data_IF_567159927436
#
_entry.id   IF_567159927436
#
_cell.length_a   1.000
_cell.length_b   1.000
_cell.length_c   1.000
_cell.angle_alpha   90.00
_cell.angle_beta   90.00
_cell.angle_gamma   90.00
#
_symmetry.space_group_name_H-M   'P 1'
#
loop_
_entity.id
_entity.type
_entity.pdbx_description
1 polymer ?
#
# COMPACT_ATOMS: atom_id res chain seq x y z
N UNK A 1 40.52 54.28 4.50
CA UNK A 1 41.79 54.50 2.83
C UNK A 1 42.27 53.22 3.22
N UNK A 2 42.59 52.47 2.58
CA UNK A 2 43.82 51.57 3.20
C UNK A 2 43.66 50.11 2.04
N UNK A 3 43.54 50.65 0.88
CA UNK A 3 43.83 48.68 0.05
C UNK A 3 42.83 48.32 -0.49
N UNK A 4 42.35 48.67 -1.23
CA UNK A 4 41.49 47.74 -2.58
C UNK A 4 42.19 47.87 -3.79
N UNK A 5 43.59 47.52 -3.78
CA UNK A 5 43.82 47.10 -4.89
C UNK A 5 44.79 46.14 -4.39
N UNK A 6 44.21 44.69 -4.59
CA UNK A 6 45.24 43.44 -5.05
C UNK A 6 44.05 42.37 -6.57
N UNK A 7 44.74 42.19 -6.98
CA UNK A 7 44.50 41.19 -7.70
C UNK A 7 43.30 41.67 -9.11
N UNK A 8 43.55 42.50 -10.10
CA UNK A 8 42.88 42.50 -10.86
C UNK A 8 43.63 41.56 -11.57
N UNK A 9 43.60 40.31 -12.41
CA UNK A 9 43.88 39.69 -13.28
C UNK A 9 43.03 40.24 -14.97
N UNK A 10 44.08 40.57 -15.98
CA UNK A 10 43.49 41.07 -16.98
C UNK A 10 42.13 40.24 -18.00
N UNK A 11 42.17 39.51 -17.13
CA UNK A 11 40.70 39.09 -17.22
C UNK A 11 39.08 38.48 -16.59
N UNK A 12 38.80 39.78 -16.09
CA UNK A 12 37.72 39.92 -15.52
C UNK A 12 36.89 38.87 -14.80
N UNK A 13 37.42 38.16 -13.75
CA UNK A 13 37.05 36.98 -13.17
C UNK A 13 37.50 37.07 -12.10
N UNK A 14 36.02 37.77 -11.15
CA UNK A 14 36.08 37.81 -9.61
C UNK A 14 36.36 36.47 -9.12
N UNK A 15 36.97 36.03 -8.22
CA UNK A 15 37.31 34.87 -7.58
C UNK A 15 37.01 34.54 -6.25
N UNK A 16 35.68 34.37 -5.65
CA UNK A 16 35.33 33.92 -4.06
C UNK A 16 35.95 32.93 -3.79
N UNK A 17 36.99 33.71 -2.22
CA UNK A 17 37.18 32.32 -1.91
C UNK A 17 35.70 32.24 -0.82
N UNK A 18 35.89 30.57 -0.86
CA UNK A 18 34.74 30.32 0.06
C UNK A 18 34.85 30.44 1.85
N UNK A 19 36.44 30.50 2.09
CA UNK A 19 36.31 31.20 3.59
C UNK A 19 36.04 31.94 3.79
N UNK A 20 35.85 33.10 3.01
CA UNK A 20 36.06 34.19 3.14
C UNK A 20 34.59 35.32 2.70
N UNK A 21 33.59 34.75 2.58
CA UNK A 21 32.14 34.83 1.61
C UNK A 21 31.63 35.85 2.87
N UNK A 22 31.29 35.49 4.05
CA UNK A 22 30.88 36.45 5.07
C UNK A 22 31.67 38.16 5.12
N UNK A 23 32.87 38.15 4.87
CA UNK A 23 33.87 39.77 4.56
C UNK A 23 33.32 40.14 3.53
N UNK A 24 33.37 39.24 2.66
CA UNK A 24 32.65 40.24 1.39
C UNK A 24 31.56 40.66 1.17
N UNK A 25 30.54 39.54 1.76
CA UNK A 25 29.07 40.17 1.88
C UNK A 25 29.37 41.46 2.58
N UNK A 26 29.56 41.69 3.81
CA UNK A 26 29.78 42.68 4.90
C UNK A 26 30.49 43.80 4.17
N UNK A 27 31.30 44.04 3.32
CA UNK A 27 32.76 45.06 2.60
C UNK A 27 31.29 45.49 1.80
N UNK A 28 30.76 44.67 0.76
CA UNK A 28 29.97 44.90 -0.07
C UNK A 28 28.75 45.59 0.43
N UNK A 29 27.79 44.84 0.90
CA UNK A 29 26.90 45.86 1.98
C UNK A 29 27.63 47.32 2.57
N UNK A 30 28.33 47.34 2.89
CA UNK A 30 29.08 48.92 3.52
C UNK A 30 29.05 49.97 2.23
N UNK A 31 29.81 48.95 0.79
CA UNK A 31 30.13 49.85 0.12
C UNK A 31 28.67 50.19 -1.19
N UNK A 32 27.17 49.37 -0.70
CA UNK A 32 25.84 49.87 -1.51
C UNK A 32 25.73 51.19 -0.07
N UNK A 33 25.75 50.81 0.93
CA UNK A 33 25.27 51.72 1.89
C UNK A 33 25.65 53.07 2.00
N UNK A 34 27.04 53.18 1.45
CA UNK A 34 27.74 54.31 1.09
C UNK A 34 27.03 55.39 0.16
N UNK A 35 26.24 54.49 -1.15
CA UNK A 35 25.91 55.05 -2.29
C UNK A 35 26.48 54.77 -3.49
N UNK A 36 27.48 53.49 -3.53
CA UNK A 36 28.05 53.70 -4.64
C UNK A 36 27.75 52.47 -5.34
N UNK A 37 26.20 51.66 -5.61
CA UNK A 37 26.09 51.04 -5.98
C UNK A 37 26.55 50.60 -7.60
N UNK A 38 26.57 51.76 -8.19
CA UNK A 38 27.03 52.32 -9.87
C UNK A 38 28.21 51.39 -10.29
N UNK A 39 29.30 51.44 -8.81
CA UNK A 39 30.68 51.12 -9.27
C UNK A 39 30.89 49.87 -8.96
N UNK A 40 29.88 48.50 -8.71
CA UNK A 40 30.42 47.96 -8.12
C UNK A 40 28.88 46.69 -8.52
N UNK A 41 27.95 46.83 -9.92
CA UNK A 41 27.18 46.21 -10.40
C UNK A 41 27.66 45.14 -10.67
N UNK A 42 28.96 44.37 -11.16
CA UNK A 42 29.24 43.19 -11.91
C UNK A 42 29.67 42.22 -10.22
N UNK A 43 30.05 43.03 -9.09
CA UNK A 43 30.62 42.48 -8.03
C UNK A 43 29.15 41.62 -7.59
N UNK A 44 28.27 42.81 -7.11
CA UNK A 44 27.32 42.52 -6.50
C UNK A 44 26.06 41.22 -7.06
N UNK A 45 26.40 41.12 -8.75
CA UNK A 45 25.48 40.51 -9.42
C UNK A 45 26.49 38.83 -9.08
N UNK A 46 27.38 38.73 -9.37
CA UNK A 46 28.29 37.61 -8.56
C UNK A 46 28.15 37.52 -6.99
N UNK A 47 27.98 38.32 -6.39
CA UNK A 47 27.36 38.15 -4.90
C UNK A 47 26.17 37.42 -4.66
N UNK A 48 25.46 37.62 -5.43
CA UNK A 48 23.63 37.32 -6.01
C UNK A 48 23.87 35.65 -6.15
N UNK A 49 24.77 35.46 -7.38
CA UNK A 49 25.22 34.05 -7.52
C UNK A 49 25.98 32.89 -6.77
N UNK A 50 26.85 33.85 -6.11
CA UNK A 50 27.51 33.02 -4.87
C UNK A 50 26.86 32.95 -3.62
N UNK A 51 25.71 33.97 -3.40
CA UNK A 51 24.55 33.39 -2.07
C UNK A 51 23.28 32.23 -2.59
N UNK A 52 22.99 32.26 -3.67
CA UNK A 52 22.02 31.10 -4.37
C UNK A 52 22.57 29.87 -4.39
N UNK A 53 24.39 29.96 -4.54
CA UNK A 53 24.95 28.40 -4.52
C UNK A 53 25.62 28.10 -3.23
N UNK A 54 25.69 28.93 -2.23
CA UNK A 54 25.74 28.95 -0.38
C UNK A 54 24.78 28.89 0.03
N UNK A 55 23.49 29.07 -0.25
CA UNK A 55 21.87 29.13 0.68
C UNK A 55 22.12 30.53 1.71
N UNK A 56 22.52 31.19 1.40
CA UNK A 56 23.16 32.77 1.79
C UNK A 56 21.54 33.80 1.23
N UNK A 57 20.38 32.80 1.82
CA UNK A 57 19.32 33.87 0.78
C UNK A 57 18.99 35.11 1.33
N UNK A 58 19.06 35.47 2.45
CA UNK A 58 19.15 37.02 2.99
C UNK A 58 19.69 37.85 2.65
N UNK A 59 20.99 37.68 2.73
CA UNK A 59 22.20 37.92 1.98
C UNK A 59 21.75 38.49 0.45
N UNK A 60 21.60 37.60 -0.07
CA UNK A 60 20.99 37.72 -1.68
C UNK A 60 19.95 38.46 -2.06
N UNK A 61 18.96 38.25 -1.32
CA UNK A 61 17.50 39.16 -1.52
C UNK A 61 17.77 40.40 -1.33
N UNK A 62 18.97 40.82 -0.47
CA UNK A 62 19.29 42.25 0.36
C UNK A 62 20.17 42.74 -1.11
N UNK A 63 20.82 41.72 -1.70
CA UNK A 63 22.27 42.58 -2.91
C UNK A 63 20.78 42.74 -4.12
N UNK A 64 20.03 41.78 -4.60
CA UNK A 64 19.05 41.57 -5.06
C UNK A 64 18.20 42.76 -5.62
N UNK A 65 17.55 43.41 -4.76
CA UNK A 65 16.86 44.19 -4.26
C UNK A 65 17.54 45.59 -4.92
N UNK A 66 18.52 45.77 -4.71
CA UNK A 66 19.54 46.90 -4.98
C UNK A 66 19.53 47.08 -6.15
N UNK A 67 20.11 45.51 -7.04
CA UNK A 67 20.10 45.77 -8.24
C UNK A 67 19.20 45.66 -8.92
N UNK A 68 17.73 45.75 -8.56
CA UNK A 68 16.25 45.67 -9.14
C UNK A 68 16.26 47.60 -8.94
N UNK A 69 16.46 48.11 -8.06
CA UNK A 69 16.15 49.40 -7.71
C UNK A 69 16.73 50.20 -9.05
N UNK A 70 18.09 49.45 -9.37
CA UNK A 70 18.80 50.68 -10.58
C UNK A 70 18.37 50.00 -11.93
N UNK A 71 17.89 48.78 -12.02
CA UNK A 71 17.53 47.90 -13.37
C UNK A 71 16.11 47.06 -13.15
N UNK A 72 15.22 47.99 -13.18
CA UNK A 72 13.70 46.82 -12.66
C UNK A 72 13.18 46.13 -13.37
N UNK A 73 13.74 46.55 -15.52
CA UNK A 73 13.18 45.47 -16.35
C UNK A 73 14.50 44.93 -16.82
N UNK A 74 15.32 43.91 -15.99
CA UNK A 74 16.27 43.04 -15.93
C UNK A 74 15.50 41.38 -15.52
N UNK A 75 15.67 41.04 -16.78
CA UNK A 75 14.55 39.60 -16.66
C UNK A 75 15.10 38.58 -15.57
N UNK A 76 16.44 38.33 -15.73
CA UNK A 76 17.45 37.81 -14.65
C UNK A 76 17.72 38.18 -13.25
N UNK A 77 17.40 39.35 -13.34
CA UNK A 77 17.43 40.20 -11.75
C UNK A 77 16.12 39.06 -11.18
N UNK A 78 15.06 39.60 -12.15
CA UNK A 78 13.40 38.67 -11.88
C UNK A 78 13.85 37.77 -11.17
N UNK A 79 14.20 36.65 -12.21
CA UNK A 79 14.88 35.19 -12.22
C UNK A 79 15.35 34.97 -10.67
N UNK A 80 16.93 35.65 -10.28
CA UNK A 80 17.51 35.33 -9.43
C UNK A 80 16.88 35.64 -7.92
N UNK A 81 16.16 36.36 -8.03
CA UNK A 81 14.84 37.05 -6.89
C UNK A 81 13.94 35.78 -6.62
N UNK A 82 13.44 35.42 -7.40
CA UNK A 82 12.72 34.41 -7.76
C UNK A 82 13.07 32.94 -7.23
N UNK A 83 14.36 32.36 -7.38
CA UNK A 83 15.44 31.57 -7.02
C UNK A 83 15.49 31.67 -5.33
N UNK A 84 16.04 32.64 -4.84
CA UNK A 84 16.53 33.11 -3.34
C UNK A 84 15.21 32.96 -2.85
N UNK A 85 13.90 33.81 -3.40
CA UNK A 85 12.39 33.29 -2.43
C UNK A 85 12.38 31.94 -2.40
N UNK A 86 12.30 30.99 -3.31
CA UNK A 86 12.44 29.17 -3.36
C UNK A 86 12.91 29.15 -2.64
N UNK A 87 14.41 29.19 -2.54
CA UNK A 87 15.52 28.62 -1.62
C UNK A 87 14.86 28.92 -0.40
N UNK A 88 14.24 30.00 -0.17
CA UNK A 88 13.49 30.64 1.45
C UNK A 88 12.51 30.66 2.15
N UNK A 89 12.05 29.12 0.80
CA UNK A 89 10.56 28.86 1.47
C UNK A 89 9.78 29.84 1.40
N UNK A 90 9.58 30.95 0.36
CA UNK A 90 8.50 31.89 0.19
C UNK A 90 7.67 31.81 -1.39
N UNK A 91 7.25 30.33 -1.61
CA UNK A 91 7.09 30.23 -2.93
C UNK A 91 6.14 31.26 -3.21
N UNK A 92 4.98 31.83 -2.92
CA UNK A 92 4.06 32.87 -3.61
C UNK A 92 4.77 34.04 -4.22
N UNK A 93 5.69 34.47 -3.05
CA UNK A 93 6.45 35.56 -3.85
C UNK A 93 7.67 35.29 -4.83
N UNK A 94 7.89 34.06 -4.38
CA UNK A 94 9.06 33.50 -5.93
C UNK A 94 8.14 33.37 -6.99
N UNK A 95 6.83 32.68 -7.11
CA UNK A 95 5.81 33.08 -8.07
C UNK A 95 5.88 34.37 -9.06
N UNK A 96 5.46 35.34 -8.18
CA UNK A 96 5.32 36.60 -8.34
C UNK A 96 6.72 37.11 -9.07
N UNK A 97 7.84 36.41 -8.72
CA UNK A 97 8.72 37.25 -9.16
C UNK A 97 9.06 36.48 -11.02
N UNK A 98 9.00 35.04 -10.88
CA UNK A 98 9.24 34.56 -11.98
C UNK A 98 8.02 35.02 -13.21
N UNK A 99 6.72 35.01 -12.35
CA UNK A 99 5.96 35.72 -13.68
C UNK A 99 6.18 37.21 -13.97
N UNK A 100 6.94 37.85 -12.70
CA UNK A 100 7.46 39.13 -13.37
C UNK A 100 8.71 39.14 -14.73
N UNK A 101 9.58 38.11 -14.07
CA UNK A 101 10.73 37.98 -15.44
C UNK A 101 10.00 37.04 -16.66
N UNK A 102 8.97 35.98 -16.74
CA UNK A 102 8.29 36.00 -17.80
C UNK A 102 7.61 37.02 -18.71
N UNK A 103 7.16 38.13 -17.98
CA UNK A 103 6.10 39.38 -18.40
C UNK A 103 7.57 40.00 -19.50
N UNK A 104 8.75 40.10 -19.06
CA UNK A 104 9.50 40.36 -19.52
C UNK A 104 11.01 39.90 -20.70
N UNK A 105 10.50 38.33 -20.19
CA UNK A 105 10.96 37.31 -21.14
C UNK A 105 10.52 36.20 -21.46
N UNK A 106 9.44 36.31 -22.19
CA UNK A 106 8.50 35.33 -22.67
C UNK A 106 8.75 34.01 -22.87
N UNK A 107 10.37 34.18 -23.89
CA UNK A 107 10.93 32.92 -24.30
C UNK A 107 11.48 31.96 -23.56
N UNK A 108 11.98 32.38 -21.89
CA UNK A 108 12.97 31.57 -21.33
C UNK A 108 12.28 30.44 -20.50
N UNK A 109 12.29 29.21 -21.38
CA UNK A 109 11.88 27.84 -20.38
C UNK A 109 12.46 27.43 -19.56
N UNK A 110 13.62 27.89 -18.46
CA UNK A 110 14.26 27.70 -17.33
C UNK A 110 13.43 28.56 -16.59
N UNK A 111 13.08 29.34 -16.53
CA UNK A 111 12.19 30.10 -15.59
C UNK A 111 10.52 29.84 -15.37
N UNK A 112 9.82 29.15 -17.09
CA UNK A 112 8.76 28.20 -16.78
C UNK A 112 8.71 27.33 -15.39
N UNK A 113 10.30 26.22 -15.67
CA UNK A 113 10.44 25.02 -14.94
C UNK A 113 10.57 25.60 -13.48
N UNK A 114 11.64 26.87 -13.11
CA UNK A 114 11.79 27.43 -11.95
C UNK A 114 9.87 27.66 -11.17
N UNK A 115 9.53 28.28 -12.09
CA UNK A 115 8.13 29.06 -11.95
C UNK A 115 7.16 27.59 -11.26
N UNK A 116 7.21 26.49 -12.31
CA UNK A 116 6.69 25.19 -12.00
C UNK A 116 7.04 24.71 -10.45
N UNK A 117 8.31 24.33 -10.39
CA UNK A 117 8.91 24.01 -9.16
C UNK A 117 8.34 24.71 -7.81
N UNK A 118 8.45 26.08 -7.85
CA UNK A 118 7.34 26.60 -6.94
C UNK A 118 6.04 26.68 -6.66
N UNK A 119 5.25 26.83 -8.01
CA UNK A 119 3.79 26.46 -7.66
C UNK A 119 3.35 24.94 -7.50
N UNK A 120 4.60 24.02 -7.73
CA UNK A 120 4.09 22.48 -7.04
C UNK A 120 4.39 22.42 -5.54
N UNK A 121 5.49 23.31 -5.05
CA UNK A 121 5.81 23.40 -3.21
C UNK A 121 4.37 23.93 -2.85
N UNK A 122 3.31 24.83 -3.30
CA UNK A 122 2.31 25.35 -3.51
C UNK A 122 1.36 24.16 -3.22
N UNK A 123 1.57 23.36 -3.63
CA UNK A 123 0.58 22.36 -4.08
C UNK A 123 -0.31 22.55 -5.22
N UNK A 124 0.45 23.54 -6.41
CA UNK A 124 -0.89 23.99 -7.34
C UNK A 124 0.02 23.37 -8.60
N UNK A 125 -0.62 22.31 -8.38
CA UNK A 125 -0.38 21.02 -9.78
C UNK A 125 -0.58 21.18 -10.79
N UNK A 126 -1.83 21.62 -11.09
CA UNK A 126 -2.42 22.13 -12.20
C UNK A 126 -1.60 23.98 -12.78
N UNK A 127 -1.29 24.64 -11.44
CA UNK A 127 -0.44 25.73 -12.35
C UNK A 127 0.62 25.25 -13.00
N UNK A 128 1.25 24.26 -12.07
CA UNK A 128 3.21 23.97 -12.56
C UNK A 128 2.80 23.06 -13.64
N UNK A 129 1.66 22.50 -14.37
CA UNK A 129 1.64 21.73 -15.29
C UNK A 129 1.43 22.82 -16.48
N UNK A 130 0.59 24.18 -16.12
CA UNK A 130 0.93 24.86 -17.11
C UNK A 130 1.82 25.14 -17.98
N UNK A 131 2.72 25.81 -16.81
CA UNK A 131 3.98 26.23 -16.55
C UNK A 131 5.11 25.56 -17.73
N UNK A 132 4.69 24.02 -16.66
CA UNK A 132 5.84 23.26 -17.91
C UNK A 132 5.42 22.88 -19.08
N UNK A 133 4.27 22.99 -19.55
CA UNK A 133 3.72 23.01 -20.87
C UNK A 133 3.93 24.45 -21.49
N UNK A 134 4.05 25.37 -21.09
CA UNK A 134 4.70 26.57 -21.76
C UNK A 134 6.38 26.49 -21.59
N UNK A 135 7.06 25.94 -20.86
CA UNK A 135 8.63 25.28 -20.89
C UNK A 135 8.60 24.48 -22.31
N UNK A 136 7.94 23.66 -22.76
CA UNK A 136 7.57 23.06 -23.76
C UNK A 136 7.14 23.47 -25.14
N UNK A 137 6.52 24.22 -24.88
CA UNK A 137 6.41 25.32 -26.35
C UNK A 137 7.54 26.20 -26.59
N UNK A 138 8.55 26.35 -26.10
CA UNK A 138 9.79 27.00 -26.23
C UNK A 138 10.83 26.16 -26.56
N UNK A 139 11.14 24.88 -25.73
CA UNK A 139 12.11 24.17 -25.64
C UNK A 139 11.20 22.18 -25.81
N UNK A 140 10.63 21.99 -26.62
CA UNK A 140 9.90 21.04 -26.61
C UNK A 140 10.81 19.64 -26.51
N UNK A 141 12.03 19.66 -25.95
CA UNK A 141 12.83 18.52 -25.85
C UNK A 141 13.69 19.07 -24.27
N UNK A 142 12.88 20.05 -23.47
CA UNK A 142 13.73 20.26 -22.34
C UNK A 142 13.55 18.69 -21.54
N UNK A 143 14.40 17.90 -21.00
CA UNK A 143 14.58 16.88 -19.96
C UNK A 143 13.80 17.41 -19.03
N UNK A 144 14.07 18.77 -17.79
CA UNK A 144 13.79 18.75 -16.92
C UNK A 144 12.15 18.97 -17.01
N UNK A 145 11.28 19.94 -18.02
CA UNK A 145 10.33 20.05 -18.25
C UNK A 145 9.66 18.67 -18.38
N UNK A 146 10.00 17.69 -19.29
CA UNK A 146 9.56 16.86 -19.44
C UNK A 146 9.11 15.19 -18.06
N UNK A 147 10.71 15.44 -17.72
CA UNK A 147 10.60 14.56 -16.14
C UNK A 147 9.68 15.69 -15.55
N UNK A 148 9.22 16.70 -15.13
CA UNK A 148 8.83 17.36 -14.25
C UNK A 148 7.33 17.00 -14.39
N UNK A 149 6.70 17.05 -15.69
CA UNK A 149 5.66 17.12 -16.40
C UNK A 149 4.81 15.63 -15.86
N UNK A 150 6.09 14.28 -16.28
CA UNK A 150 5.43 12.87 -16.02
C UNK A 150 5.35 12.31 -14.30
N UNK A 151 6.21 13.25 -13.43
CA UNK A 151 5.92 13.25 -12.07
C UNK A 151 5.05 14.03 -11.47
N UNK A 152 4.50 15.10 -12.05
CA UNK A 152 3.14 15.45 -11.65
C UNK A 152 1.78 14.53 -12.08
N UNK A 153 1.75 14.16 -13.54
CA UNK A 153 0.85 13.28 -13.77
C UNK A 153 1.11 11.70 -13.27
N UNK A 154 2.04 11.22 -12.27
CA UNK A 154 2.38 10.03 -11.41
C UNK A 154 1.49 10.80 -10.37
N UNK A 155 1.97 11.47 -9.55
CA UNK A 155 1.33 12.10 -8.31
C UNK A 155 -0.57 12.44 -8.59
N UNK A 156 -0.87 12.34 -9.44
CA UNK A 156 -1.83 12.55 -9.96
C UNK A 156 -3.32 11.62 -10.74
N UNK A 157 -2.38 10.48 -10.52
CA UNK A 157 -2.60 8.85 -10.71
C UNK A 157 -2.23 8.83 -12.21
N UNK A 158 -2.31 9.86 -12.70
CA UNK A 158 -2.52 9.44 -14.14
C UNK A 158 -1.18 8.59 -15.15
N UNK A 159 -1.18 7.75 -14.49
CA UNK A 159 0.54 6.84 -14.85
C UNK A 159 0.20 6.82 -16.41
N UNK A 160 -0.49 6.19 -17.49
CA UNK A 160 -0.13 6.60 -18.76
C UNK A 160 0.21 7.53 -19.56
N UNK A 161 -0.33 8.96 -19.10
CA UNK A 161 0.25 9.83 -19.22
C UNK A 161 1.73 10.38 -18.73
N UNK A 162 1.94 10.04 -17.43
CA UNK A 162 3.57 10.17 -17.01
C UNK A 162 4.42 8.74 -17.92
N UNK A 163 3.79 7.60 -18.08
CA UNK A 163 4.40 6.91 -18.95
C UNK A 163 5.33 7.60 -20.51
N UNK A 164 3.85 8.44 -20.94
CA UNK A 164 4.05 9.01 -22.15
C UNK A 164 5.53 9.90 -22.32
N UNK A 165 5.44 10.95 -20.76
CA UNK A 165 6.54 12.21 -20.83
C UNK A 165 7.75 11.63 -20.35
N UNK A 166 7.84 10.10 -19.59
CA UNK A 166 9.18 10.05 -19.62
C UNK A 166 9.82 8.98 -20.85
N UNK A 167 8.89 8.63 -21.51
CA UNK A 167 9.38 7.82 -22.90
C UNK A 167 10.03 8.76 -23.59
N UNK A 168 9.40 10.31 -23.13
CA UNK A 168 10.08 10.99 -24.31
C UNK A 168 11.36 11.85 -23.32
N UNK A 169 11.69 11.57 -22.04
CA UNK A 169 12.67 11.83 -21.37
C UNK A 169 13.81 11.13 -22.07
N UNK A 170 13.30 9.65 -21.73
CA UNK A 170 14.45 8.30 -22.47
C UNK A 170 14.89 8.92 -24.09
N UNK A 171 13.98 9.24 -24.77
CA UNK A 171 14.39 9.42 -25.70
C UNK A 171 15.28 11.16 -26.23
N UNK A 172 15.20 11.82 -25.03
CA UNK A 172 16.15 12.72 -24.84
C UNK A 172 17.59 12.31 -24.52
N UNK A 173 17.35 11.48 -23.11
CA UNK A 173 18.47 11.33 -22.21
C UNK A 173 18.71 9.61 -22.15
N UNK A 174 18.97 8.53 -22.71
CA UNK A 174 18.83 7.24 -22.14
C UNK A 174 20.01 6.70 -21.12
N UNK A 175 20.68 7.82 -20.85
CA UNK A 175 21.42 7.26 -19.89
C UNK A 175 21.22 7.79 -18.20
N UNK A 176 19.99 8.82 -18.25
CA UNK A 176 18.86 9.00 -17.12
C UNK A 176 18.45 7.91 -16.28
N UNK A 177 19.18 7.50 -15.00
CA UNK A 177 18.43 6.64 -14.38
C UNK A 177 16.81 6.50 -13.67
N UNK A 178 16.91 7.46 -13.15
CA UNK A 178 15.51 7.95 -12.65
C UNK A 178 14.54 7.57 -13.27
N UNK A 179 14.61 7.43 -14.35
CA UNK A 179 13.57 7.67 -15.68
C UNK A 179 12.76 6.57 -15.43
N UNK A 180 13.71 5.61 -15.40
CA UNK A 180 13.71 4.47 -16.10
C UNK A 180 13.11 2.99 -14.22
N UNK A 181 13.68 3.95 -13.26
CA UNK A 181 13.02 3.58 -12.17
C UNK A 181 11.43 4.06 -11.75
N UNK A 182 11.21 5.43 -12.32
CA UNK A 182 10.18 5.70 -12.24
C UNK A 182 9.13 5.60 -13.71
N UNK A 183 9.69 4.95 -14.55
CA UNK A 183 8.61 4.24 -15.64
C UNK A 183 8.06 2.77 -14.93
N UNK A 184 9.57 1.85 -14.16
CA UNK A 184 8.95 1.09 -13.57
C UNK A 184 7.85 1.21 -12.39
N UNK A 185 7.82 2.09 -11.73
CA UNK A 185 6.49 2.50 -10.45
C UNK A 185 5.59 2.81 -11.71
N UNK A 186 5.54 3.57 -12.63
CA UNK A 186 4.74 3.29 -13.09
C UNK A 186 3.40 2.31 -14.08
N UNK A 187 4.64 1.20 -14.45
CA UNK A 187 4.03 0.36 -15.22
C UNK A 187 3.42 -0.86 -13.91
N UNK A 188 4.21 -0.66 -12.63
CA UNK A 188 3.68 -1.75 -11.70
C UNK A 188 2.60 -1.30 -11.48
N UNK A 189 1.96 0.22 -10.84
CA UNK A 189 0.79 1.21 -10.82
C UNK A 189 -0.18 0.99 -11.81
N UNK A 190 -0.30 0.28 -13.16
CA UNK A 190 -1.15 -0.11 -14.14
C UNK A 190 -0.90 -1.76 -14.45
N UNK A 191 -0.52 -2.44 -13.43
CA UNK A 191 -0.57 -3.67 -13.75
C UNK A 191 0.14 -4.52 -14.69
N UNK A 192 1.09 -3.97 -15.32
CA UNK A 192 2.38 -4.12 -16.33
C UNK A 192 3.21 -4.50 -16.17
N UNK A 193 3.34 -5.96 -15.12
CA UNK A 193 4.78 -6.16 -14.63
C UNK A 193 6.43 -6.49 -15.66
N UNK A 194 5.89 -7.04 -16.73
CA UNK A 194 6.94 -7.78 -17.84
C UNK A 194 7.45 -6.25 -18.09
N UNK A 195 6.99 -5.06 -18.10
CA UNK A 195 7.59 -3.62 -18.32
C UNK A 195 7.93 -3.27 -17.64
N UNK A 196 7.36 -3.08 -16.28
CA UNK A 196 8.15 -2.52 -14.55
C UNK A 196 9.13 -3.28 -15.07
N UNK A 197 9.19 -4.71 -14.89
CA UNK A 197 10.53 -5.78 -14.75
C UNK A 197 12.23 -5.27 -15.58
N UNK A 198 11.73 -4.62 -17.06
CA UNK A 198 12.27 -4.24 -17.82
C UNK A 198 13.12 -2.78 -17.78
N UNK A 199 12.28 -2.29 -17.16
CA UNK A 199 12.23 -1.16 -16.65
C UNK A 199 13.39 -1.00 -15.79
N UNK A 200 12.88 -1.25 -14.53
CA UNK A 200 13.85 -2.52 -13.52
C UNK A 200 15.26 -2.31 -13.78
N UNK A 201 15.33 -3.59 -15.08
CA UNK A 201 16.56 -3.91 -15.44
C UNK A 201 17.57 -2.75 -15.90
N UNK A 202 16.61 -2.06 -16.87
CA UNK A 202 17.36 -0.51 -17.34
C UNK A 202 17.90 -0.13 -15.87
N UNK A 203 17.07 0.64 -15.28
CA UNK A 203 17.55 1.18 -13.86
C UNK A 203 19.03 0.43 -13.94
N UNK A 204 18.85 -0.42 -13.35
CA UNK A 204 19.80 -1.53 -12.53
C UNK A 204 21.23 -1.26 -13.52
N UNK A 205 21.08 -1.58 -14.85
CA UNK A 205 22.31 -1.63 -15.74
C UNK A 205 23.03 -0.23 -15.49
N UNK A 206 22.34 0.88 -15.19
CA UNK A 206 22.77 1.95 -15.09
C UNK A 206 23.65 2.72 -13.63
N UNK A 207 22.77 1.79 -12.83
CA UNK A 207 22.67 2.11 -11.12
C UNK A 207 22.76 0.73 -10.35
N UNK A 208 23.74 0.11 -10.56
CA UNK A 208 23.95 -1.73 -10.16
C UNK A 208 24.01 -1.07 -8.62
N UNK A 209 23.79 -0.74 -8.17
CA UNK A 209 24.22 -0.51 -6.44
C UNK A 209 23.31 0.01 -5.60
N UNK A 210 21.83 0.28 -6.27
CA UNK A 210 20.48 0.94 -5.68
C UNK A 210 19.80 -0.45 -4.99
N UNK A 211 19.52 -0.89 -3.83
CA UNK A 211 18.92 -1.30 -3.53
C UNK A 211 17.27 -1.30 -3.45
N UNK A 212 16.83 -0.16 -4.13
CA UNK A 212 15.45 0.23 -3.99
C UNK A 212 15.03 -0.40 -5.14
N UNK A 213 15.88 -0.23 -6.38
CA UNK A 213 16.04 -1.07 -7.84
C UNK A 213 15.81 -2.40 -7.88
N UNK A 214 16.55 -3.23 -6.80
CA UNK A 214 16.58 -4.74 -6.86
C UNK A 214 15.40 -4.86 -6.04
N UNK A 215 14.83 -4.49 -5.16
CA UNK A 215 13.85 -4.43 -4.47
C UNK A 215 12.53 -4.42 -5.16
N UNK A 216 12.67 -3.71 -5.90
CA UNK A 216 11.12 -3.06 -7.05
C UNK A 216 11.70 -4.22 -7.97
N UNK A 217 12.73 -4.61 -8.56
CA UNK A 217 12.77 -5.98 -9.41
C UNK A 217 12.04 -7.15 -9.03
N UNK A 218 12.13 -7.52 -7.44
CA UNK A 218 12.04 -8.58 -6.93
C UNK A 218 10.15 -8.37 -6.82
N UNK A 219 9.63 -7.09 -6.85
CA UNK A 219 8.37 -7.11 -6.67
C UNK A 219 7.61 -7.75 -7.85
N UNK A 220 8.06 -7.09 -9.05
CA UNK A 220 7.87 -7.56 -10.40
C UNK A 220 8.11 -8.74 -10.94
N UNK A 221 8.93 -9.56 -10.59
CA UNK A 221 9.14 -10.76 -10.65
C UNK A 221 8.02 -11.69 -9.74
N UNK A 222 8.19 -11.12 -8.35
CA UNK A 222 7.15 -11.43 -8.11
C UNK A 222 5.04 -11.92 -8.54
N UNK A 223 5.34 -10.92 -8.80
CA UNK A 223 3.77 -10.96 -9.76
C UNK A 223 4.36 -11.61 -10.84
N UNK A 224 5.25 -11.62 -11.37
CA UNK A 224 5.19 -12.55 -12.50
C UNK A 224 5.48 -14.29 -12.17
N UNK A 225 5.46 -14.48 -11.10
CA UNK A 225 5.57 -15.87 -10.37
C UNK A 225 7.40 -16.48 -10.73
N UNK A 226 8.00 -15.68 -10.70
CA UNK A 226 9.31 -16.09 -11.05
C UNK A 226 10.16 -15.82 -9.99
N UNK A 227 9.26 -16.84 -8.94
CA UNK A 227 9.82 -16.70 -7.46
C UNK A 227 11.33 -16.83 -7.29
N UNK A 228 12.01 -17.66 -7.76
CA UNK A 228 13.68 -17.13 -7.28
C UNK A 228 14.60 -16.51 -7.96
N UNK A 229 14.06 -15.66 -8.57
CA UNK A 229 14.62 -14.71 -9.23
C UNK A 229 14.57 -13.40 -8.27
N UNK A 230 12.98 -13.36 -7.88
CA UNK A 230 12.27 -12.52 -7.07
C UNK A 230 12.97 -12.12 -5.45
N UNK A 231 13.61 -14.10 -4.94
CA UNK A 231 14.32 -13.92 -3.73
C UNK A 231 15.89 -13.65 -3.97
N UNK A 232 16.20 -13.78 -5.10
CA UNK A 232 17.51 -13.43 -5.34
C UNK A 232 17.80 -11.67 -5.85
N UNK A 233 16.79 -11.45 -6.16
CA UNK A 233 16.39 -9.56 -5.94
C UNK A 233 16.38 -9.02 -4.75
N UNK A 234 15.75 -9.70 -3.90
CA UNK A 234 15.82 -9.37 -2.28
C UNK A 234 16.89 -9.57 -1.65
N UNK A 235 17.69 -10.56 -2.06
CA UNK A 235 18.80 -10.78 -1.40
C UNK A 235 19.92 -9.60 -1.43
N UNK A 236 19.98 -9.29 -3.26
CA UNK A 236 20.66 -8.28 -3.65
C UNK A 236 20.32 -6.71 -2.67
N UNK A 237 19.11 -6.71 -2.70
CA UNK A 237 18.54 -5.40 -2.15
C UNK A 237 18.77 -5.24 -0.54
N UNK A 238 18.55 -6.37 0.51
CA UNK A 238 19.36 -6.63 1.83
C UNK A 238 20.92 -6.67 1.86
N UNK A 239 21.43 -6.84 1.14
CA UNK A 239 22.92 -7.42 1.29
C UNK A 239 23.58 -6.07 0.81
N UNK A 240 22.77 -4.86 0.06
CA UNK A 240 23.09 -3.18 -0.65
C UNK A 240 22.60 -2.45 0.61
N UNK A 241 21.67 -2.38 1.63
CA UNK A 241 21.13 -2.12 2.79
C UNK A 241 20.29 -3.18 3.97
N UNK A 242 21.31 -3.10 4.69
CA UNK A 242 21.14 -4.14 5.59
C UNK A 242 19.62 -4.00 6.79
N UNK A 243 19.78 -2.98 6.46
CA UNK A 243 18.42 -2.19 7.21
C UNK A 243 17.46 -1.93 6.49
N UNK A 244 16.82 -2.25 5.11
CA UNK A 244 15.94 -2.78 4.24
C UNK A 244 14.80 -3.22 5.03
N UNK A 245 13.89 -2.96 5.71
CA UNK A 245 13.01 -3.92 6.27
C UNK A 245 11.78 -4.68 5.28
N UNK A 246 11.08 -3.73 4.39
CA UNK A 246 10.42 -4.10 3.67
C UNK A 246 10.94 -5.17 2.88
N UNK A 247 12.17 -5.39 2.22
CA UNK A 247 12.93 -6.15 1.49
C UNK A 247 12.94 -7.05 2.46
N UNK A 248 13.24 -7.08 3.50
CA UNK A 248 13.43 -8.81 4.64
C UNK A 248 11.81 -8.86 4.42
N UNK A 249 10.36 -8.53 4.88
CA UNK A 249 9.36 -8.30 4.77
C UNK A 249 8.76 -8.96 3.14
N UNK A 250 8.92 -8.48 2.54
CA UNK A 250 8.50 -9.01 1.05
C UNK A 250 8.43 -10.54 0.54
N UNK A 251 10.15 -10.56 0.82
CA UNK A 251 10.85 -11.83 0.74
C UNK A 251 10.54 -13.12 1.59
N UNK A 252 10.25 -12.44 3.61
CA UNK A 252 9.60 -13.63 4.62
C UNK A 252 8.64 -13.75 4.00
N UNK A 253 7.40 -13.12 3.25
CA UNK A 253 6.06 -13.44 2.87
C UNK A 253 6.30 -14.35 1.97
N UNK A 254 7.24 -14.11 0.61
CA UNK A 254 7.27 -15.26 -0.61
C UNK A 254 8.05 -16.16 -0.47
N UNK A 255 9.00 -16.21 0.80
CA UNK A 255 9.42 -17.87 1.22
C UNK A 255 8.69 -18.53 1.84
N UNK A 256 7.18 -17.91 3.25
CA UNK A 256 6.49 -18.55 3.54
C UNK A 256 5.05 -19.22 2.37
N UNK A 257 5.31 -18.48 1.08
CA UNK A 257 3.90 -18.67 0.05
C UNK A 257 4.64 -19.98 -0.53
N UNK A 258 6.18 -19.88 -0.42
CA UNK A 258 6.67 -21.57 -1.14
C UNK A 258 6.87 -22.22 0.13
N UNK A 259 6.49 -22.76 1.35
CA UNK A 259 7.02 -23.40 2.29
C UNK A 259 7.54 -23.33 2.68
N UNK A 260 8.70 -22.42 2.63
CA UNK A 260 10.38 -22.30 3.13
C UNK A 260 9.89 -21.68 4.51
N UNK A 261 9.49 -22.40 5.11
CA UNK A 261 9.03 -21.69 6.63
C UNK A 261 10.20 -21.26 7.23
N UNK A 262 11.30 -22.01 7.47
CA UNK A 262 12.26 -21.66 8.24
C UNK A 262 13.03 -20.33 7.63
N UNK A 263 13.51 -20.11 6.50
CA UNK A 263 14.09 -18.99 5.93
C UNK A 263 12.94 -17.59 5.92
N UNK A 264 11.96 -18.14 6.10
CA UNK A 264 10.30 -16.85 6.00
C UNK A 264 10.85 -16.63 7.70
N UNK A 265 10.70 -17.02 8.43
CA UNK A 265 10.87 -17.25 10.25
C UNK A 265 12.17 -15.97 10.36
N UNK A 266 13.37 -16.35 9.83
CA UNK A 266 14.49 -15.53 9.68
C UNK A 266 14.52 -14.39 9.26
N UNK A 267 13.69 -14.40 7.88
CA UNK A 267 13.28 -12.82 7.15
C UNK A 267 12.95 -11.65 8.39
N UNK A 268 11.56 -12.28 8.67
CA UNK A 268 10.85 -11.86 9.91
C UNK A 268 10.97 -11.03 11.24
N UNK A 269 12.39 -12.19 11.54
CA UNK A 269 13.00 -11.32 12.85
C UNK A 269 14.08 -11.07 12.71
N UNK A 270 14.56 -10.74 11.20
CA UNK A 270 15.16 -9.31 10.51
C UNK A 270 14.19 -7.97 11.20
N UNK A 271 12.65 -8.45 10.42
CA UNK A 271 12.20 -7.32 10.10
C UNK A 271 11.60 -6.77 11.85
N UNK A 272 11.42 -7.63 13.05
CA UNK A 272 11.83 -7.19 14.51
C UNK A 272 12.65 -6.62 14.96
N UNK A 273 14.00 -6.87 14.45
CA UNK A 273 15.38 -6.38 14.97
C UNK A 273 15.27 -5.21 14.40
N UNK A 274 14.82 -4.83 13.73
CA UNK A 274 14.73 -3.63 12.99
C UNK A 274 13.98 -2.71 13.32
N UNK A 275 12.70 -3.05 13.57
CA UNK A 275 11.58 -2.18 13.99
C UNK A 275 10.58 -3.38 14.84
N UNK A 276 10.82 -3.37 16.30
CA UNK A 276 10.68 -4.07 17.32
C UNK A 276 8.89 -4.06 17.54
N UNK A 277 8.73 -2.79 17.45
CA UNK A 277 7.10 -2.46 17.35
C UNK A 277 6.39 -2.89 15.56
N UNK A 278 6.37 -3.88 15.05
CA UNK A 278 6.14 -4.36 13.98
C UNK A 278 5.23 -5.38 13.91
N UNK A 279 3.81 -5.31 14.17
CA UNK A 279 3.07 -6.08 15.18
C UNK A 279 2.30 -7.12 13.62
N UNK A 280 2.65 -6.66 12.66
CA UNK A 280 2.90 -7.77 11.19
C UNK A 280 3.77 -9.01 11.10
N UNK A 281 5.02 -8.28 11.46
CA UNK A 281 5.96 -9.26 11.73
C UNK A 281 5.72 -10.44 12.34
N UNK A 282 5.59 -10.19 13.88
CA UNK A 282 4.82 -10.94 14.55
C UNK A 282 3.75 -12.25 14.12
N UNK A 283 2.85 -11.31 13.54
CA UNK A 283 2.00 -12.16 12.67
C UNK A 283 2.22 -13.24 11.98
N UNK A 284 2.75 -12.47 11.34
CA UNK A 284 3.12 -13.61 9.98
C UNK A 284 4.74 -14.60 10.95
N UNK A 285 4.73 -14.69 11.61
CA UNK A 285 5.77 -15.66 12.24
C UNK A 285 4.86 -16.63 13.18
N UNK A 286 3.59 -15.76 13.48
CA UNK A 286 2.72 -16.56 14.15
C UNK A 286 2.15 -17.71 13.04
N UNK A 287 1.51 -16.90 12.56
CA UNK A 287 1.13 -17.78 11.30
C UNK A 287 1.88 -18.74 10.33
N UNK A 288 3.33 -18.76 10.05
CA UNK A 288 3.98 -19.94 10.02
C UNK A 288 4.02 -21.14 10.76
N UNK A 289 4.21 -20.23 12.67
CA UNK A 289 4.20 -21.69 13.38
C UNK A 289 2.95 -22.47 13.34
N UNK A 290 1.65 -21.64 13.37
CA UNK A 290 0.52 -22.00 13.10
C UNK A 290 0.42 -23.46 11.75
N UNK A 291 0.69 -22.79 10.47
CA UNK A 291 0.92 -23.97 9.56
C UNK A 291 1.66 -25.13 9.73
N UNK A 292 2.93 -24.85 10.24
CA UNK A 292 3.79 -26.04 11.06
C UNK A 292 3.18 -26.91 11.90
N UNK A 293 1.96 -26.23 12.83
CA UNK A 293 1.44 -27.11 14.52
C UNK A 293 2.02 -26.80 14.99
N UNK A 294 3.03 -26.35 15.56
CA UNK A 294 3.85 -25.47 16.48
C UNK A 294 2.75 -24.64 17.01
N UNK A 295 1.65 -24.82 17.55
CA UNK A 295 0.84 -23.61 18.17
C UNK A 295 0.90 -23.06 19.46
N UNK A 296 1.98 -23.51 20.04
CA UNK A 296 2.66 -23.00 21.31
C UNK A 296 3.85 -21.53 21.02
N UNK A 297 4.34 -21.85 19.51
CA UNK A 297 5.26 -20.71 19.09
C UNK A 297 4.19 -20.01 18.38
N UNK A 298 3.59 -20.61 17.80
CA UNK A 298 2.20 -19.40 16.97
C UNK A 298 1.27 -18.52 18.01
N UNK A 299 0.97 -19.17 19.42
CA UNK A 299 0.25 -18.11 20.89
C UNK A 299 1.08 -17.16 20.95
N UNK A 300 2.37 -17.04 21.41
CA UNK A 300 3.41 -16.74 21.74
C UNK A 300 3.41 -15.34 20.72
N UNK A 301 3.82 -15.35 19.52
CA UNK A 301 4.13 -14.74 18.55
C UNK A 301 2.80 -13.39 18.34
N UNK A 302 1.13 -14.54 17.98
CA UNK A 302 0.34 -14.20 18.09
C UNK A 302 0.32 -12.81 19.34
N UNK A 303 0.59 -13.18 20.18
CA UNK A 303 0.51 -12.63 21.91
C UNK A 303 1.57 -11.14 21.72
N UNK A 304 2.12 -11.11 21.49
CA UNK A 304 3.27 -10.37 21.10
C UNK A 304 2.82 -9.31 20.06
N UNK A 305 2.23 -9.81 18.76
CA UNK A 305 1.60 -8.46 17.69
C UNK A 305 -0.02 -8.15 18.78
N UNK A 306 -0.39 -8.69 19.29
CA UNK A 306 -1.92 -8.15 20.50
C UNK A 306 -1.22 -7.33 21.08
N UNK A 307 -0.28 -7.36 21.81
CA UNK A 307 0.40 -6.45 22.64
C UNK A 307 1.10 -4.98 21.95
N UNK A 308 1.24 -5.05 20.64
CA UNK A 308 1.78 -3.91 19.36
C UNK A 308 0.64 -3.22 19.36
N UNK A 309 -0.45 -3.89 18.95
CA UNK A 309 -1.69 -3.19 18.57
C UNK A 309 -3.18 -4.19 19.21
N UNK A 310 -3.63 -3.84 20.46
CA UNK A 310 -4.56 -3.87 21.19
C UNK A 310 -6.25 -4.16 20.43
N UNK A 311 -6.29 -3.89 19.27
CA UNK A 311 -7.70 -4.21 18.56
C UNK A 311 -6.92 -5.08 17.42
N UNK A 312 -5.68 -5.02 17.49
CA UNK A 312 -5.67 -6.11 15.99
C UNK A 312 -6.62 -7.22 16.44
N UNK A 313 -7.74 -8.00 15.60
CA UNK A 313 -8.74 -8.85 15.01
C UNK A 313 -8.13 -9.71 15.13
N UNK A 314 -7.72 -10.00 13.64
CA UNK A 314 -6.85 -11.07 13.24
C UNK A 314 -5.95 -12.06 14.27
N UNK A 315 -5.19 -11.54 14.66
CA UNK A 315 -4.06 -11.75 15.67
C UNK A 315 -4.88 -12.81 16.54
N UNK A 316 -6.16 -11.72 17.35
CA UNK A 316 -6.91 -12.83 18.51
C UNK A 316 -7.69 -13.56 17.71
N UNK A 317 -8.38 -13.75 16.39
CA UNK A 317 -8.78 -14.48 16.09
C UNK A 317 -7.89 -15.77 15.74
N UNK A 318 -6.86 -15.62 15.22
CA UNK A 318 -6.06 -16.56 14.93
C UNK A 318 -4.73 -17.57 16.07
N UNK A 319 -4.85 -16.94 17.15
CA UNK A 319 -4.58 -17.24 18.43
C UNK A 319 -5.80 -18.18 19.31
N UNK A 320 -7.03 -17.59 18.63
CA UNK A 320 -8.11 -18.24 19.27
C UNK A 320 -8.33 -19.19 18.92
N UNK A 321 -8.26 -19.78 17.18
CA UNK A 321 -7.94 -21.02 16.66
C UNK A 321 -6.65 -22.06 16.81
N UNK A 322 -6.02 -21.08 17.52
CA UNK A 322 -4.25 -21.93 17.66
C UNK A 322 -4.91 -22.24 19.77
N UNK A 323 -5.81 -21.78 20.17
CA UNK A 323 -6.06 -22.17 21.59
C UNK A 323 -7.03 -23.04 21.26
N UNK A 324 -8.28 -23.39 20.67
CA UNK A 324 -9.04 -24.59 19.98
C UNK A 324 -8.51 -25.68 19.54
N UNK A 325 -7.46 -25.34 18.78
CA UNK A 325 -6.71 -26.93 18.42
C UNK A 325 -6.08 -27.19 19.26
N UNK A 326 -5.78 -26.97 20.30
CA UNK A 326 -4.80 -27.34 21.86
C UNK A 326 -5.65 -27.79 22.81
N UNK A 327 -7.26 -27.42 22.73
CA UNK A 327 -8.23 -28.08 23.58
C UNK A 327 -8.14 -26.93 24.77
N UNK A 328 -8.05 -25.53 24.71
CA UNK A 328 -7.95 -24.25 25.80
C UNK A 328 -9.16 -23.76 25.34
N UNK A 329 -10.29 -24.12 24.96
CA UNK A 329 -11.89 -23.47 24.92
C UNK A 329 -12.52 -22.33 25.32
N UNK A 330 -11.85 -22.33 26.61
CA UNK A 330 -12.23 -21.18 27.41
C UNK A 330 -11.43 -19.55 26.64
N UNK A 331 -9.85 -19.73 26.79
CA UNK A 331 -9.17 -18.63 25.99
C UNK A 331 -9.49 -18.67 24.69
N UNK A 332 -9.67 -19.79 23.84
CA UNK A 332 -10.21 -19.47 22.59
C UNK A 332 -11.29 -18.69 22.46
N UNK A 333 -12.47 -18.99 23.28
CA UNK A 333 -13.99 -18.05 23.38
C UNK A 333 -13.45 -16.97 23.90
N UNK A 334 -12.66 -16.28 24.67
CA UNK A 334 -12.49 -15.39 25.11
C UNK A 334 -11.61 -14.38 23.76
N UNK A 335 -10.72 -14.76 22.90
CA UNK A 335 -9.92 -14.28 22.06
C UNK A 335 -11.24 -14.10 21.07
N UNK A 336 -12.04 -14.83 20.91
CA UNK A 336 -13.04 -15.01 19.40
C UNK A 336 -14.09 -13.21 20.12
N UNK A 337 -14.19 -13.26 21.21
CA UNK A 337 -15.04 -12.60 22.17
C UNK A 337 -14.43 -11.23 21.68
N UNK A 338 -13.06 -10.89 21.40
CA UNK A 338 -12.38 -9.91 21.60
C UNK A 338 -12.07 -9.47 19.97
N UNK A 339 -12.28 -10.75 19.26
CA UNK A 339 -11.80 -10.65 17.83
C UNK A 339 -13.40 -9.83 17.14
N UNK A 340 -14.68 -10.31 17.35
CA UNK A 340 -16.15 -9.80 16.99
C UNK A 340 -16.28 -8.07 17.64
N UNK A 341 -15.50 -8.03 18.72
CA UNK A 341 -15.70 -6.68 19.48
C UNK A 341 -14.96 -5.93 18.38
N UNK A 342 -14.15 -6.29 18.19
CA UNK A 342 -12.96 -5.17 17.88
C UNK A 342 -13.51 -5.11 16.21
N UNK A 343 -13.78 -6.35 15.50
CA UNK A 343 -14.10 -6.34 13.69
C UNK A 343 -15.96 -6.74 13.93
N UNK A 344 -16.77 -6.04 14.11
CA UNK A 344 -17.82 -6.18 14.00
C UNK A 344 -18.99 -6.77 12.65
N UNK A 345 -17.65 -6.32 11.76
CA UNK A 345 -17.74 -6.82 10.21
C UNK A 345 -17.30 -8.09 9.71
N UNK A 346 -16.24 -9.04 10.87
CA UNK A 346 -16.07 -10.30 10.38
C UNK A 346 -16.90 -11.33 10.58
N UNK A 347 -17.29 -11.98 9.49
CA UNK A 347 -18.20 -13.14 9.04
C UNK A 347 -17.60 -14.38 9.90
N UNK A 348 -16.05 -14.52 9.44
CA UNK A 348 -15.43 -15.29 9.93
C UNK A 348 -15.40 -15.40 11.71
N UNK A 349 -14.88 -14.31 11.86
CA UNK A 349 -14.84 -14.55 13.22
C UNK A 349 -15.85 -14.71 13.81
N UNK A 350 -17.29 -14.31 13.86
CA UNK A 350 -18.20 -14.44 14.16
C UNK A 350 -18.82 -16.21 14.08
N UNK A 351 -18.19 -16.60 13.01
CA UNK A 351 -18.34 -17.81 12.52
C UNK A 351 -17.99 -18.78 13.47
N UNK A 352 -16.72 -18.77 13.50
CA UNK A 352 -15.79 -19.17 14.91
C UNK A 352 -15.71 -19.06 15.80
N UNK A 353 -16.44 -17.94 16.67
CA UNK A 353 -16.90 -17.56 17.56
C UNK A 353 -18.31 -18.89 18.13
N UNK A 354 -19.01 -19.19 17.05
CA UNK A 354 -20.54 -19.67 16.82
C UNK A 354 -19.92 -21.14 16.81
N UNK A 355 -19.39 -21.60 16.24
CA UNK A 355 -18.65 -23.40 16.35
C UNK A 355 -18.02 -23.37 17.33
N UNK A 356 -17.12 -22.67 18.13
CA UNK A 356 -17.36 -22.67 19.31
C UNK A 356 -17.77 -22.98 20.71
N UNK A 357 -19.07 -22.42 20.27
CA UNK A 357 -19.86 -21.86 21.36
C UNK A 357 -20.96 -23.49 21.26
N UNK A 358 -21.14 -23.69 20.22
CA UNK A 358 -21.94 -24.90 19.78
C UNK A 358 -21.36 -25.80 20.39
N UNK A 359 -19.89 -26.29 19.93
CA UNK A 359 -18.63 -27.28 20.24
C UNK A 359 -19.09 -27.74 21.89
N UNK A 360 -19.36 -26.56 22.62
CA UNK A 360 -19.25 -26.14 24.01
C UNK A 360 -20.72 -26.59 24.80
N UNK A 361 -21.70 -26.56 23.71
CA UNK A 361 -23.14 -26.72 24.11
C UNK A 361 -24.02 -25.54 24.39
N UNK A 362 -23.37 -24.51 23.98
CA UNK A 362 -23.69 -23.53 24.34
C UNK A 362 -24.65 -22.63 23.18
N UNK A 363 -25.87 -23.71 23.00
CA UNK A 363 -26.46 -24.00 21.35
C UNK A 363 -27.02 -22.01 21.32
N UNK A 364 -27.82 -21.68 22.22
CA UNK A 364 -28.33 -20.66 21.95
C UNK A 364 -27.48 -19.27 21.49
N UNK A 365 -26.60 -19.66 22.42
CA UNK A 365 -25.49 -18.35 22.07
C UNK A 365 -24.97 -18.71 20.53
N UNK A 366 -24.71 -19.68 20.21
CA UNK A 366 -24.02 -20.13 18.79
C UNK A 366 -24.93 -19.75 18.00
N UNK A 367 -26.42 -19.69 18.12
CA UNK A 367 -27.34 -19.91 17.20
C UNK A 367 -27.31 -17.90 17.14
N UNK A 368 -26.97 -17.27 18.06
CA UNK A 368 -27.06 -15.79 17.98
C UNK A 368 -25.91 -15.17 17.33
N UNK A 369 -24.97 -15.80 17.62
CA UNK A 369 -23.35 -15.87 16.91
C UNK A 369 -23.39 -16.41 14.86
N UNK A 370 -23.99 -17.10 14.95
CA UNK A 370 -24.63 -17.54 13.17
C UNK A 370 -25.05 -16.81 13.19
N UNK A 371 -25.77 -16.20 13.05
CA UNK A 371 -27.29 -14.69 12.68
C UNK A 371 -26.46 -13.78 12.56
N UNK A 372 -25.20 -13.40 13.33
CA UNK A 372 -24.13 -12.42 13.50
C UNK A 372 -23.81 -12.45 12.24
N UNK A 373 -22.91 -13.64 11.79
CA UNK A 373 -22.39 -14.14 10.82
C UNK A 373 -23.05 -13.36 9.96
N UNK A 374 -24.36 -14.47 9.58
CA UNK A 374 -25.33 -14.47 8.33
C UNK A 374 -25.44 -12.87 7.97
N UNK A 375 -25.91 -11.78 8.67
CA UNK A 375 -25.72 -10.26 8.47
C UNK A 375 -25.04 -9.85 7.79
N UNK A 376 -23.78 -10.72 7.22
CA UNK A 376 -22.88 -9.96 6.87
C UNK A 376 -22.50 -10.87 5.37
N UNK A 377 -22.47 -12.08 5.59
CA UNK A 377 -22.64 -12.80 4.41
C UNK A 377 -23.88 -13.81 4.71
N UNK A 378 -24.56 -13.64 4.29
CA UNK A 378 -26.16 -13.87 3.88
C UNK A 378 -26.61 -14.80 2.64
N UNK A 379 -25.67 -14.98 1.91
CA UNK A 379 -25.37 -16.43 0.75
C UNK A 379 -24.19 -17.50 1.64
N UNK A 380 -24.01 -17.59 2.46
CA UNK A 380 -22.71 -18.48 3.04
C UNK A 380 -23.68 -18.89 3.72
N UNK A 381 -23.94 -20.73 2.55
CA UNK A 381 -23.93 -21.99 2.56
C UNK A 381 -23.60 -22.57 4.36
N UNK A 382 -22.26 -22.68 4.75
CA UNK A 382 -22.00 -23.26 5.40
C UNK A 382 -22.50 -23.10 7.08
N UNK A 383 -22.60 -21.66 7.43
CA UNK A 383 -23.37 -20.90 8.18
C UNK A 383 -24.83 -21.48 8.34
N UNK A 384 -25.72 -20.89 7.38
CA UNK A 384 -27.02 -21.26 7.59
C UNK A 384 -27.39 -22.94 7.65
N UNK A 385 -26.29 -23.62 7.10
CA UNK A 385 -26.41 -25.30 7.34
C UNK A 385 -26.01 -25.47 8.99
N UNK A 386 -25.09 -24.93 9.71
CA UNK A 386 -24.81 -24.79 10.89
C UNK A 386 -25.80 -24.42 11.83
N UNK A 387 -26.74 -23.20 11.31
CA UNK A 387 -27.42 -22.48 12.43
C UNK A 387 -29.17 -23.79 12.05
N UNK A 388 -29.36 -24.12 10.91
CA UNK A 388 -30.41 -24.85 10.86
C UNK A 388 -30.09 -26.38 11.83
N UNK A 389 -28.49 -27.35 11.89
CA UNK A 389 -28.62 -28.18 12.80
C UNK A 389 -28.76 -27.87 14.02
N UNK A 390 -27.99 -26.22 14.67
CA UNK A 390 -28.28 -25.80 15.85
C UNK A 390 -29.48 -26.17 16.70
N UNK A 391 -30.60 -25.03 15.51
CA UNK A 391 -32.03 -25.04 15.52
C UNK A 391 -32.86 -26.52 15.34
N UNK A 392 -32.45 -27.28 15.20
CA UNK A 392 -32.82 -28.71 15.07
C UNK A 392 -32.58 -29.03 16.47
N UNK A 393 -31.60 -29.08 16.72
CA UNK A 393 -30.52 -29.59 18.44
C UNK A 393 -31.58 -28.78 19.38
N UNK A 394 -31.66 -27.33 19.26
CA UNK A 394 -32.87 -27.56 20.20
C UNK A 394 -34.34 -27.53 20.87
N UNK A 395 -35.22 -27.63 18.87
CA UNK A 395 -36.05 -28.13 18.90
C UNK A 395 -36.46 -26.56 18.41
N UNK A 396 -36.03 -25.93 17.50
CA UNK A 396 -37.05 -24.88 17.54
C UNK A 396 -37.46 -25.36 16.08
N UNK A 397 -37.94 -25.90 16.00
CA UNK A 397 -38.02 -26.73 14.48
C UNK A 397 -38.63 -25.89 13.19
N UNK A 398 -39.41 -24.72 13.42
CA UNK A 398 -39.73 -23.75 12.32
C UNK A 398 -38.74 -22.97 11.75
N UNK A 399 -37.53 -22.26 12.72
CA UNK A 399 -37.03 -21.85 12.33
C UNK A 399 -35.66 -22.61 11.70
N UNK A 400 -34.99 -24.18 12.14
CA UNK A 400 -34.34 -24.72 11.48
C UNK A 400 -34.99 -25.21 9.88
N UNK A 401 -36.77 -25.10 9.80
CA UNK A 401 -36.98 -25.64 8.42
C UNK A 401 -36.67 -24.19 7.90
N UNK A 402 -36.83 -22.92 8.19
CA UNK A 402 -36.90 -21.58 7.32
C UNK A 402 -35.15 -21.92 7.08
N UNK A 403 -33.95 -22.21 7.57
CA UNK A 403 -33.08 -22.52 7.41
C UNK A 403 -32.35 -23.11 6.73
N UNK A 404 -32.71 -24.27 6.44
CA UNK A 404 -32.69 -25.50 5.56
C UNK A 404 -33.14 -25.20 4.15
N UNK A 405 -34.49 -24.15 4.03
CA UNK A 405 -34.42 -23.89 2.99
C UNK A 405 -34.12 -22.74 1.83
N UNK A 406 -33.15 -21.94 3.14
CA UNK A 406 -31.87 -21.39 2.79
C UNK A 406 -30.76 -22.05 2.27
N UNK A 407 -30.52 -23.12 2.78
CA UNK A 407 -29.23 -23.80 2.38
C UNK A 407 -30.14 -24.35 0.88
N UNK A 408 -30.99 -24.59 1.06
CA UNK A 408 -31.69 -25.62 -0.39
C UNK A 408 -31.35 -24.35 -1.45
N UNK A 409 -31.94 -23.00 -1.54
CA UNK A 409 -31.92 -21.98 -2.46
C UNK A 409 -30.21 -21.56 -2.64
N UNK A 410 -29.54 -21.35 -1.36
CA UNK A 410 -27.95 -21.30 -2.19
C UNK A 410 -27.76 -22.28 -2.79
N UNK A 411 -27.46 -23.58 -2.40
CA UNK A 411 -27.54 -25.18 -3.34
C UNK A 411 -28.29 -25.79 -3.18
N UNK A 412 -29.21 -25.85 -4.83
CA UNK A 412 -30.49 -26.39 -4.78
C UNK A 412 -29.75 -28.72 -4.63
N UNK A 413 -28.54 -28.75 -4.74
CA UNK A 413 -27.79 -29.79 -5.40
C UNK A 413 -27.71 -30.53 -3.86
N UNK A 414 -27.81 -29.74 -2.74
CA UNK A 414 -27.00 -29.99 -1.50
C UNK A 414 -28.05 -31.71 -0.37
N UNK A 415 -27.72 -32.64 -0.96
CA UNK A 415 -28.46 -33.66 -0.08
C UNK A 415 -28.77 -33.83 1.23
N UNK A 416 -27.58 -32.79 1.93
CA UNK A 416 -27.61 -32.82 3.65
C UNK A 416 -28.55 -32.21 3.81
N UNK A 417 -29.13 -30.92 3.48
CA UNK A 417 -30.08 -30.10 3.44
C UNK A 417 -31.52 -30.22 3.16
N UNK A 418 -31.75 -31.29 2.11
CA UNK A 418 -32.80 -31.84 1.82
C UNK A 418 -33.20 -32.53 3.17
N UNK A 419 -31.97 -33.87 3.51
CA UNK A 419 -32.14 -34.81 4.51
C UNK A 419 -32.54 -34.04 5.73
N UNK A 420 -31.96 -32.85 6.14
CA UNK A 420 -32.19 -32.51 7.62
C UNK A 420 -33.23 -31.77 7.56
N UNK A 421 -34.12 -31.01 6.08
CA UNK A 421 -35.12 -30.71 6.43
C UNK A 421 -36.28 -31.34 6.19
N UNK A 422 -36.27 -33.18 5.60
CA UNK A 422 -36.87 -34.18 5.48
C UNK A 422 -37.24 -34.67 7.31
N UNK A 423 -36.06 -35.07 7.79
CA UNK A 423 -36.33 -35.06 9.24
C UNK A 423 -37.08 -33.69 10.43
N UNK A 424 -36.99 -32.53 9.84
CA UNK A 424 -37.77 -31.41 10.70
C UNK A 424 -39.34 -31.91 10.43
N UNK A 425 -39.55 -32.22 8.84
CA UNK A 425 -40.96 -32.21 8.58
C UNK A 425 -41.74 -33.39 8.93
N UNK A 426 -40.59 -34.22 9.55
CA UNK A 426 -41.05 -35.39 9.96
C UNK A 426 -41.49 -35.15 11.70
N UNK A 427 -40.96 -34.70 12.44
CA UNK A 427 -40.97 -33.98 13.44
C UNK A 427 -42.28 -33.29 13.87
N UNK A 428 -42.46 -32.34 12.91
CA UNK A 428 -43.76 -31.66 12.23
C UNK A 428 -44.96 -32.33 11.97
N UNK A 429 -44.60 -33.40 11.80
CA UNK A 429 -45.96 -34.28 11.08
C UNK A 429 -46.18 -34.13 9.83
N UNK A 430 -45.75 -33.40 8.98
CA UNK A 430 -45.73 -33.06 7.53
C UNK A 430 -44.99 -34.52 6.73
N UNK A 431 -45.81 -35.13 6.83
CA UNK A 431 -45.28 -36.42 6.12
C UNK A 431 -45.41 -36.90 4.59
N UNK A 432 -45.68 -35.57 4.00
CA UNK A 432 -45.53 -35.93 2.36
C UNK A 432 -44.60 -34.90 2.34
N UNK A 433 -44.46 -33.88 2.96
CA UNK A 433 -43.06 -32.87 2.60
C UNK A 433 -42.19 -33.59 3.31
N UNK A 434 -42.19 -34.30 4.71
CA UNK A 434 -40.38 -35.11 4.48
C UNK A 434 -40.15 -36.36 3.06
N UNK A 435 -41.28 -36.96 2.92
CA UNK A 435 -41.37 -38.10 2.05
C UNK A 435 -40.45 -37.26 0.71
N UNK A 436 -41.30 -36.24 0.18
CA UNK A 436 -40.43 -35.76 -1.12
C UNK A 436 -39.18 -35.09 -0.71
N UNK A 437 -38.52 -34.48 0.11
CA UNK A 437 -37.57 -34.21 0.88
C UNK A 437 -36.29 -35.32 0.50
N UNK A 438 -37.07 -36.27 1.18
CA UNK A 438 -36.23 -37.62 1.38
C UNK A 438 -35.98 -38.16 0.13
N UNK A 439 -36.83 -37.84 -1.14
CA UNK A 439 -36.78 -38.39 -2.66
C UNK A 439 -34.96 -37.46 -2.98
N UNK A 440 -35.96 -36.21 -2.97
CA UNK A 440 -34.56 -35.50 -3.65
C UNK A 440 -33.04 -35.58 -3.15
N UNK A 441 -33.08 -36.04 -1.61
CA UNK A 441 -31.88 -36.65 -0.84
C UNK A 441 -31.16 -37.76 -1.48
N UNK A 442 -32.13 -38.79 -1.06
CA UNK A 442 -31.75 -40.03 -2.09
C UNK A 442 -31.47 -39.94 -3.58
N UNK A 443 -31.94 -39.45 -4.45
CA UNK A 443 -31.56 -39.12 -5.79
C UNK A 443 -30.25 -38.30 -6.03
N UNK A 444 -30.26 -37.43 -4.98
CA UNK A 444 -28.80 -36.79 -5.23
C UNK A 444 -27.56 -37.55 -4.41
N UNK A 445 -27.64 -37.94 -3.34
CA UNK A 445 -26.78 -39.17 -2.83
C UNK A 445 -27.26 -39.90 -1.88
N UNK A 446 -27.68 -41.50 -2.68
CA UNK A 446 -28.05 -42.22 -2.79
C UNK A 446 -27.17 -43.18 -1.13
N UNK A 447 -25.86 -42.50 -0.47
CA UNK A 447 -25.66 -43.34 0.71
C UNK A 447 -26.28 -42.73 1.38
N UNK A 448 -27.31 -41.45 1.62
CA UNK A 448 -28.13 -40.80 2.96
C UNK A 448 -29.34 -41.88 3.01
N UNK A 449 -29.57 -42.70 1.93
CA UNK A 449 -30.33 -43.81 2.27
C UNK A 449 -29.94 -44.98 3.43
N UNK A 450 -28.81 -45.03 3.19
CA UNK A 450 -28.05 -46.38 4.13
C UNK A 450 -28.32 -45.55 5.57
N UNK A 451 -27.43 -44.36 5.76
CA UNK A 451 -27.94 -43.71 6.57
C UNK A 451 -29.22 -43.49 7.48
N UNK A 452 -30.25 -43.21 6.99
CA UNK A 452 -31.50 -42.93 7.12
C UNK A 452 -32.29 -44.07 7.63
N UNK A 453 -31.95 -45.64 6.90
CA UNK A 453 -32.46 -46.90 7.42
C UNK A 453 -31.96 -47.23 8.72
N UNK A 454 -30.59 -47.16 8.63
CA UNK A 454 -29.86 -47.21 10.40
C UNK A 454 -30.11 -46.14 11.37
N UNK A 455 -30.66 -45.22 11.01
CA UNK A 455 -31.05 -44.26 11.84
C UNK A 455 -32.53 -44.02 12.32
N UNK A 456 -33.58 -45.42 11.45
CA UNK A 456 -34.72 -45.55 11.52
C UNK A 456 -35.41 -47.07 10.90
N UNK A 457 -35.34 -47.89 11.13
CA UNK A 457 -34.79 -49.44 11.18
C UNK A 457 -36.20 -49.65 11.43
N UNK A 458 -37.25 -49.20 11.61
CA UNK A 458 -38.86 -49.73 11.95
C UNK A 458 -39.22 -49.39 10.75
N UNK A 459 -38.89 -48.38 9.88
CA UNK A 459 -39.56 -47.25 8.21
C UNK A 459 -38.79 -48.41 7.24
N UNK A 460 -37.66 -48.88 7.66
CA UNK A 460 -37.14 -49.34 6.42
C UNK A 460 -37.98 -51.26 6.00
N UNK A 461 -38.55 -51.62 7.08
CA UNK A 461 -39.75 -52.65 6.87
C UNK A 461 -41.16 -52.18 6.40
N UNK A 462 -41.46 -51.29 6.65
CA UNK A 462 -42.74 -50.10 6.36
C UNK A 462 -43.66 -50.12 5.02
N UNK A 463 -44.54 -50.98 4.30
CA UNK A 463 -45.38 -50.99 3.60
C UNK A 463 -45.68 -49.70 2.74
N UNK A 464 -46.00 -49.72 4.00
CA UNK A 464 -46.42 -47.93 3.57
C UNK A 464 -45.01 -46.54 3.35
N UNK A 465 -44.28 -46.58 4.00
CA UNK A 465 -42.92 -45.74 3.02
C UNK A 465 -42.58 -46.21 2.22
N UNK A 466 -42.45 -47.49 1.76
CA UNK A 466 -42.26 -48.24 0.63
C UNK A 466 -43.41 -47.50 -0.51
N UNK A 467 -44.08 -47.97 -0.53
CA UNK A 467 -45.35 -47.17 -0.74
C UNK A 467 -45.46 -45.55 -1.28
N UNK A 468 -44.74 -45.03 -0.29
CA UNK A 468 -45.19 -43.39 -0.51
C UNK A 468 -43.77 -42.97 -1.05
N UNK A 469 -42.55 -44.20 -0.71
CA UNK A 469 -41.06 -43.52 -1.91
C UNK A 469 -41.53 -44.01 -3.24
N UNK A 470 -42.84 -44.52 -3.69
CA UNK A 470 -42.58 -45.05 -5.35
C UNK A 470 -42.05 -46.48 -5.66
N UNK A 471 -41.71 -47.28 -4.47
CA UNK A 471 -41.10 -48.54 -4.43
C UNK A 471 -42.28 -50.03 -4.65
N UNK A 472 -43.23 -49.57 -4.28
CA UNK A 472 -44.25 -50.87 -4.84
C UNK A 472 -45.58 -50.34 -5.19
#
# INVERSE_FOLDING_TARGET
>A
VSNFHSDFNEAGDFTFDDDNIDQEIKDCRNTIESGSIYNCIEMVEELVSVCLENDRFEDGLFFINELLAVAPYNSDYWLKKGLLLNGYFKFNEAVDCFEKALSLNPGDSETYIDKAAAEENLGLLNAARESLNRALETDPKNEDALYSLALISQRQGMFRESISFFNQVVEVNPDFPDTYFELGICYESINEPEKALSSFEKFLELDPYNPNGWFNRGISLTHLKKFEQAIHSYDLAVSLKEDFSSAWFNKGNLLADLGRFQPAIECFQKVVQLNDLDEEAFFNIASIYEEMGDYSNAIKNYSEAIQLNEEYYEAYLARGNCYDSIGKYQLALKDFNYAVAFSQDSAEAWYAKADLEYSLGKLRDAIDSYRAALTIEPENFEIWFNLAETLFEIGDWLEALKAFDECIKINPDDADAYYGKAKVNFILSRTQNAVDCLKMAFNLDPSIRNEFEKEYPEIKSSKLFKKLLGEL
#
